data_IF_524667896943
#
_entry.id   IF_524667896943
#
_cell.length_a   1.000
_cell.length_b   1.000
_cell.length_c   1.000
_cell.angle_alpha   90.00
_cell.angle_beta   90.00
_cell.angle_gamma   90.00
#
_symmetry.space_group_name_H-M   'P 1'
#
loop_
_entity.id
_entity.type
_entity.pdbx_description
1 polymer ?
#
# COMPACT_ATOMS: atom_id res chain seq x y z
N UNK A 1 0.99 -11.77 -26.27
CA UNK A 1 -0.08 -11.11 -27.59
C UNK A 1 -0.98 -11.13 -27.61
N UNK A 2 -1.80 -11.67 -26.61
CA UNK A 2 -3.31 -11.29 -25.95
C UNK A 2 -2.75 -9.77 -25.17
N UNK A 3 -2.17 -9.95 -24.04
CA UNK A 3 -2.05 -8.81 -23.46
C UNK A 3 -1.30 -7.27 -23.91
N UNK A 4 -0.98 -7.28 -24.89
CA UNK A 4 -0.68 -6.20 -25.81
C UNK A 4 -1.57 -5.61 -26.50
N UNK A 5 -2.75 -6.28 -26.26
CA UNK A 5 -3.90 -5.58 -27.30
C UNK A 5 -4.74 -5.50 -26.38
N UNK A 6 -5.28 -5.87 -25.24
CA UNK A 6 -5.72 -5.80 -23.86
C UNK A 6 -6.04 -4.17 -23.92
N UNK A 7 -7.74 -3.53 -23.98
CA UNK A 7 -7.63 -2.46 -23.36
C UNK A 7 -6.90 -1.55 -22.28
N UNK A 8 -6.87 -0.72 -22.26
CA UNK A 8 -6.07 -0.14 -20.89
C UNK A 8 -6.95 0.98 -19.69
N UNK A 9 -7.08 0.55 -18.40
CA UNK A 9 -7.27 1.92 -17.33
C UNK A 9 -6.21 2.39 -16.72
N UNK A 10 -5.97 3.80 -16.58
CA UNK A 10 -4.82 4.45 -16.38
C UNK A 10 -6.12 4.79 -14.51
N UNK A 11 -5.03 4.58 -13.60
CA UNK A 11 -5.45 4.47 -12.60
C UNK A 11 -4.84 5.42 -11.55
N UNK A 12 -4.81 6.26 -10.40
CA UNK A 12 -3.78 7.13 -9.96
C UNK A 12 -3.97 6.15 -8.47
N UNK A 13 -2.67 6.72 -7.54
CA UNK A 13 -2.69 5.29 -6.70
C UNK A 13 -3.83 5.68 -5.63
N UNK A 14 -4.28 6.98 -5.24
CA UNK A 14 -5.42 6.64 -4.00
C UNK A 14 -6.68 5.45 -5.27
N UNK A 15 -7.02 5.54 -5.56
CA UNK A 15 -7.89 4.42 -6.44
C UNK A 15 -7.20 3.03 -6.50
N UNK A 16 -5.92 2.88 -7.11
CA UNK A 16 -5.18 1.35 -6.78
C UNK A 16 -4.93 0.51 -5.30
N UNK A 17 -5.03 1.07 -4.37
CA UNK A 17 -5.59 0.52 -3.15
C UNK A 17 -7.08 0.46 -2.68
N UNK A 18 -7.88 0.81 -3.35
CA UNK A 18 -8.74 0.28 -2.84
C UNK A 18 -9.60 -0.68 -3.23
N UNK A 19 -10.15 -1.64 -2.60
CA UNK A 19 -10.38 -2.95 -3.21
C UNK A 19 -12.36 -3.27 -3.61
N UNK A 20 -12.62 -1.65 -4.31
CA UNK A 20 -13.98 -1.25 -5.13
C UNK A 20 -13.95 0.31 -5.47
N UNK A 21 -14.20 0.21 -6.62
CA UNK A 21 -13.79 1.81 -7.67
C UNK A 21 -14.48 1.27 -8.75
N UNK A 22 -15.19 2.29 -9.59
CA UNK A 22 -15.49 2.58 -10.50
C UNK A 22 -14.56 3.40 -11.89
N UNK A 23 -14.40 2.75 -12.99
CA UNK A 23 -13.26 3.53 -13.60
C UNK A 23 -13.70 3.28 -14.93
N UNK A 24 -12.96 4.40 -16.06
CA UNK A 24 -13.14 4.34 -17.30
C UNK A 24 -11.91 3.56 -18.13
N UNK A 25 -12.35 2.72 -18.77
CA UNK A 25 -10.98 2.31 -19.71
C UNK A 25 -10.78 2.80 -21.19
N UNK A 26 -9.79 2.62 -21.40
CA UNK A 26 -9.69 3.21 -23.47
C UNK A 26 -10.47 3.08 -24.40
N UNK A 27 -11.36 2.00 -24.16
CA UNK A 27 -12.64 2.32 -24.79
C UNK A 27 -13.87 2.95 -24.28
N UNK A 28 -13.98 4.02 -23.34
CA UNK A 28 -14.84 4.83 -23.16
C UNK A 28 -15.67 4.16 -22.18
N UNK A 29 -15.59 2.62 -21.72
CA UNK A 29 -16.72 2.06 -20.93
C UNK A 29 -15.95 1.57 -19.57
N UNK A 30 -17.75 1.76 -18.63
CA UNK A 30 -17.41 1.75 -17.57
C UNK A 30 -16.89 0.53 -16.83
N UNK A 31 -15.88 0.55 -15.79
CA UNK A 31 -15.76 -0.29 -15.04
C UNK A 31 -16.08 -0.85 -13.72
N UNK A 32 -16.59 -1.64 -12.72
CA UNK A 32 -17.18 -1.97 -12.04
C UNK A 32 -16.58 -2.72 -11.01
N UNK A 33 -15.07 -2.43 -9.85
CA UNK A 33 -14.25 -3.47 -9.82
C UNK A 33 -14.42 -3.92 -8.81
N UNK A 34 -14.48 -5.20 -8.26
CA UNK A 34 -14.33 -5.94 -6.94
C UNK A 34 -13.13 -6.51 -6.81
N UNK A 35 -12.78 -6.34 -5.89
CA UNK A 35 -11.44 -7.34 -5.62
C UNK A 35 -11.47 -7.39 -3.91
N UNK A 36 -10.90 -8.57 -3.40
CA UNK A 36 -10.67 -8.91 -1.90
C UNK A 36 -10.14 -7.60 -1.52
N UNK A 37 -10.33 -7.81 -0.19
CA UNK A 37 -10.09 -6.82 1.11
C UNK A 37 -8.67 -6.83 1.09
N UNK A 38 -7.66 -5.57 1.04
CA UNK A 38 -6.78 -5.61 1.29
C UNK A 38 -5.68 -5.68 -0.26
N UNK A 39 -6.42 -6.02 -1.42
CA UNK A 39 -6.13 -6.41 -2.67
C UNK A 39 -5.06 -4.94 -2.98
N UNK A 40 -3.94 -4.77 -3.53
CA UNK A 40 -3.28 -3.70 -4.33
C UNK A 40 -3.37 -3.68 -5.62
N UNK A 41 -3.23 -2.58 -6.95
CA UNK A 41 -3.60 -3.10 -7.91
C UNK A 41 -2.38 -1.77 -8.23
N UNK A 42 -1.66 -2.91 -8.88
CA UNK A 42 -0.02 -2.28 -9.57
C UNK A 42 0.00 -2.14 -10.98
N UNK A 43 0.69 -0.79 -11.57
CA UNK A 43 0.83 -0.83 -13.08
C UNK A 43 1.13 -1.59 -13.73
N UNK A 44 0.49 -2.47 -14.79
CA UNK A 44 1.09 -3.31 -15.43
C UNK A 44 0.33 -4.85 -15.08
N UNK A 45 -0.63 -4.55 -13.98
CA UNK A 45 -1.93 -5.85 -13.57
C UNK A 45 -2.53 -6.16 -14.76
N UNK A 46 -2.87 -7.44 -14.76
CA UNK A 46 -4.33 -7.57 -15.81
C UNK A 46 -5.12 -7.96 -15.22
N UNK A 47 -6.65 -6.90 -15.33
CA UNK A 47 -7.91 -7.37 -14.37
C UNK A 47 -8.58 -7.77 -15.11
N UNK A 48 -9.57 -9.05 -14.91
CA UNK A 48 -10.29 -9.99 -15.97
C UNK A 48 -11.81 -10.04 -15.63
N UNK A 49 -12.16 -9.25 -16.03
CA UNK A 49 -14.00 -9.02 -16.16
C UNK A 49 -14.63 -10.28 -16.32
N UNK A 50 -15.96 -10.46 -15.56
CA UNK A 50 -17.07 -11.17 -16.06
C UNK A 50 -16.98 -11.88 -17.12
N UNK A 51 -17.02 -11.65 -18.58
CA UNK A 51 -17.18 -12.04 -19.75
C UNK A 51 -15.45 -12.51 -20.00
N UNK A 52 -14.63 -12.65 -19.50
CA UNK A 52 -13.71 -12.84 -19.89
C UNK A 52 -12.83 -12.05 -20.67
N UNK A 53 -13.00 -10.67 -21.03
CA UNK A 53 -12.63 -9.42 -21.60
C UNK A 53 -11.26 -9.05 -20.37
N UNK A 54 -10.30 -8.82 -21.07
CA UNK A 54 -8.83 -8.21 -20.16
C UNK A 54 -8.76 -6.91 -20.02
N UNK A 55 -8.35 -6.06 -18.82
CA UNK A 55 -7.82 -4.46 -19.01
C UNK A 55 -6.99 -4.69 -18.32
N UNK A 56 -5.72 -3.86 -19.01
CA UNK A 56 -4.75 -3.96 -18.24
C UNK A 56 -4.63 -2.29 -17.50
N UNK A 57 -4.03 -2.33 -16.39
CA UNK A 57 -3.80 -1.11 -15.45
C UNK A 57 -2.58 -0.31 -16.07
N UNK A 58 -2.88 0.65 -15.79
CA UNK A 58 -1.44 1.74 -15.68
C UNK A 58 -1.77 2.54 -15.02
N UNK A 59 -0.23 2.77 -13.92
CA UNK A 59 0.20 3.84 -12.81
C UNK A 59 -0.42 5.29 -14.08
N UNK A 60 -1.62 5.74 -13.08
CA UNK A 60 -1.37 7.25 -14.07
C UNK A 60 -0.68 7.85 -13.59
N UNK A 61 -0.23 9.80 -14.03
CA UNK A 61 0.62 10.25 -13.28
C UNK A 61 -0.28 11.02 -12.62
N UNK A 62 0.25 11.44 -11.39
CA UNK A 62 0.27 12.24 -10.42
C UNK A 62 1.11 13.15 -9.97
N UNK A 63 0.63 14.31 -8.81
CA UNK A 63 1.63 14.84 -8.20
C UNK A 63 2.33 13.90 -7.22
N UNK A 64 3.91 14.13 -7.38
CA UNK A 64 4.24 13.75 -6.33
C UNK A 64 5.63 14.64 -6.17
N UNK A 65 6.21 14.25 -4.83
CA UNK A 65 7.58 14.95 -4.88
C UNK A 65 8.97 13.83 -4.89
N UNK A 66 9.59 14.46 -6.02
CA UNK A 66 11.30 13.84 -6.47
C UNK A 66 11.91 14.04 -5.49
N UNK A 67 12.92 12.97 -4.81
CA UNK A 67 13.83 13.37 -4.16
C UNK A 67 14.79 12.54 -4.48
N UNK A 68 16.10 13.56 -4.62
CA UNK A 68 17.50 13.32 -4.91
C UNK A 68 18.40 13.45 -3.97
N UNK A 69 20.08 12.90 -4.15
CA UNK A 69 21.01 13.14 -3.64
C UNK A 69 21.00 14.83 -4.08
N UNK A 70 21.57 15.53 -3.16
CA UNK A 70 22.74 16.91 -3.70
C UNK A 70 23.41 16.68 -4.82
N UNK A 71 23.33 17.21 -5.91
CA UNK A 71 24.30 17.22 -6.65
C UNK A 71 26.16 17.16 -6.42
N UNK A 72 25.83 18.29 -5.58
CA UNK A 72 27.53 18.79 -5.13
C UNK A 72 28.11 18.04 -3.50
N UNK A 73 27.22 17.30 -3.46
CA UNK A 73 27.83 16.75 -1.82
C UNK A 73 27.07 15.55 -1.54
N UNK A 74 25.70 15.55 -2.02
CA UNK A 74 24.96 14.02 -1.56
C UNK A 74 26.19 12.73 -1.83
N UNK A 75 25.50 11.79 -1.35
CA UNK A 75 25.81 10.50 -1.50
C UNK A 75 24.29 9.35 -1.44
N UNK A 76 24.48 8.30 -1.98
CA UNK A 76 23.48 7.62 -2.40
C UNK A 76 23.34 7.04 -0.82
N UNK A 77 23.80 7.44 -0.20
CA UNK A 77 23.63 7.45 1.76
C UNK A 77 22.64 8.13 1.88
N UNK A 78 22.39 8.92 1.61
CA UNK A 78 21.29 10.02 1.84
C UNK A 78 19.96 9.51 1.62
N UNK A 79 19.70 9.41 0.81
CA UNK A 79 18.38 8.68 0.22
C UNK A 79 18.35 7.31 1.12
N UNK A 80 18.84 6.67 1.79
CA UNK A 80 18.56 5.38 2.44
C UNK A 80 18.42 6.21 3.57
N UNK A 81 19.05 7.15 4.45
CA UNK A 81 18.06 7.90 5.54
C UNK A 81 17.32 8.62 5.41
N UNK A 82 16.98 9.02 4.43
CA UNK A 82 15.48 9.53 4.00
C UNK A 82 14.70 8.65 4.37
N UNK A 83 14.60 7.38 3.57
CA UNK A 83 13.96 6.75 3.57
C UNK A 83 13.88 5.99 4.84
N UNK A 84 14.32 6.10 5.67
CA UNK A 84 14.85 6.03 7.23
C UNK A 84 13.66 6.43 7.61
N UNK A 85 13.67 7.85 7.40
CA UNK A 85 12.90 8.79 8.00
C UNK A 85 11.50 8.67 7.92
N UNK A 86 11.12 8.86 6.25
CA UNK A 86 10.56 8.32 5.76
C UNK A 86 9.02 7.19 6.59
N UNK A 87 9.97 6.46 6.44
CA UNK A 87 9.71 4.65 6.75
C UNK A 87 9.07 5.19 8.21
N UNK A 88 9.88 5.67 8.99
CA UNK A 88 9.33 5.57 10.80
C UNK A 88 8.23 6.73 10.56
N UNK A 89 7.83 7.25 10.02
CA UNK A 89 6.72 7.89 10.04
C UNK A 89 5.23 7.51 9.20
N UNK A 90 5.24 6.40 8.34
CA UNK A 90 4.65 5.24 7.62
C UNK A 90 3.87 6.19 6.20
N UNK A 91 5.24 6.47 5.94
CA UNK A 91 5.40 7.57 4.82
C UNK A 91 4.93 6.46 3.46
N UNK A 92 4.19 6.08 2.81
CA UNK A 92 4.08 5.55 1.62
C UNK A 92 4.99 6.14 0.24
N UNK A 93 5.77 5.47 0.07
CA UNK A 93 7.44 5.31 -0.73
C UNK A 93 7.95 4.90 -1.86
N UNK A 94 7.94 5.64 -2.70
CA UNK A 94 8.47 4.95 -4.41
C UNK A 94 9.84 4.81 -3.78
N UNK A 95 10.46 3.62 -3.84
CA UNK A 95 11.96 3.42 -3.77
C UNK A 95 12.68 3.20 -5.48
N UNK A 96 13.61 4.02 -5.48
CA UNK A 96 14.45 3.86 -7.20
C UNK A 96 16.00 3.95 -6.77
N UNK A 97 16.80 3.44 -7.22
CA UNK A 97 18.51 3.43 -6.99
C UNK A 97 18.95 5.22 -6.64
N UNK A 98 18.05 6.16 -7.80
CA UNK A 98 19.25 7.32 -7.89
C UNK A 98 17.79 7.97 -7.25
N UNK A 99 16.88 7.87 -6.72
CA UNK A 99 15.41 8.60 -6.26
C UNK A 99 14.56 8.40 -5.34
N UNK A 100 13.76 8.78 -4.35
CA UNK A 100 12.72 8.35 -3.60
C UNK A 100 11.24 9.04 -4.57
N UNK A 101 10.13 8.56 -5.00
CA UNK A 101 9.24 9.32 -4.63
C UNK A 101 8.14 9.59 -3.29
N UNK A 102 7.61 10.31 -3.14
CA UNK A 102 6.43 10.63 -1.62
C UNK A 102 5.13 11.51 -2.62
N UNK A 103 4.45 11.19 -1.78
CA UNK A 103 2.80 12.17 -2.38
C UNK A 103 3.38 13.68 -1.43
N UNK A 104 2.82 14.79 -2.17
CA UNK A 104 3.21 16.08 -1.81
C UNK A 104 2.70 16.31 -0.20
N UNK A 105 3.34 16.84 0.20
CA UNK A 105 4.00 16.89 1.94
C UNK A 105 4.68 17.94 2.05
N UNK A 106 4.57 19.38 2.37
CA UNK A 106 5.22 20.23 2.55
C UNK A 106 6.48 19.99 4.00
N UNK A 107 5.94 19.72 5.18
CA UNK A 107 6.62 19.37 6.19
C UNK A 107 7.57 18.48 5.96
N UNK A 108 7.26 17.27 5.19
CA UNK A 108 7.96 16.51 4.48
C UNK A 108 9.45 16.94 3.59
N UNK A 109 8.93 17.60 2.43
CA UNK A 109 9.60 18.19 1.98
C UNK A 109 10.85 19.23 2.52
N UNK A 110 10.30 19.74 3.58
CA UNK A 110 11.38 20.94 4.57
C UNK A 110 11.60 19.93 5.13
N UNK A 111 11.60 18.99 5.50
CA UNK A 111 12.77 17.94 6.55
C UNK A 111 13.40 17.45 5.76
N UNK A 112 13.53 16.80 4.62
CA UNK A 112 14.08 16.53 3.80
C UNK A 112 15.28 17.52 3.00
N UNK A 113 14.71 18.72 2.47
CA UNK A 113 15.35 19.96 2.32
C UNK A 113 16.71 20.08 3.65
N UNK A 114 16.09 20.87 4.70
CA UNK A 114 17.04 20.01 5.88
C UNK A 114 17.90 18.67 6.18
N UNK A 115 17.74 17.40 5.53
CA UNK A 115 18.26 16.46 5.16
C UNK A 115 19.60 16.97 3.74
N UNK A 116 19.58 17.73 3.34
CA UNK A 116 20.59 18.04 2.24
C UNK A 116 19.91 17.39 1.05
N UNK A 117 18.95 17.08 1.41
CA UNK A 117 18.11 16.44 -0.34
C UNK A 117 17.64 17.59 -1.56
N UNK A 118 17.30 17.38 -2.66
CA UNK A 118 17.28 17.73 -3.69
C UNK A 118 15.24 17.58 -3.38
N UNK A 119 14.58 18.11 -3.65
CA UNK A 119 12.92 17.88 -3.27
C UNK A 119 12.60 18.66 -4.72
N UNK A 120 11.84 18.05 -5.80
CA UNK A 120 11.30 18.29 -6.72
C UNK A 120 9.70 18.15 -6.68
N UNK A 121 8.66 19.01 -7.18
CA UNK A 121 7.54 18.56 -7.72
C UNK A 121 7.19 17.91 -9.27
N UNK A 122 6.39 16.84 -9.27
CA UNK A 122 7.03 15.97 -10.62
C UNK A 122 5.63 15.73 -10.82
N UNK A 123 5.32 15.46 -11.90
CA UNK A 123 3.90 14.74 -12.47
C UNK A 123 4.43 13.12 -12.72
N UNK A 124 4.32 12.24 -12.06
CA UNK A 124 4.70 11.03 -12.17
C UNK A 124 3.91 10.20 -11.76
N UNK A 125 4.13 8.91 -12.21
CA UNK A 125 3.46 7.34 -11.74
C UNK A 125 3.98 7.20 -10.68
N UNK A 126 3.42 6.82 -9.58
CA UNK A 126 3.20 6.61 -8.08
C UNK A 126 3.10 5.42 -7.93
N UNK A 127 3.73 4.43 -7.67
CA UNK A 127 4.46 3.21 -7.32
C UNK A 127 4.86 2.91 -6.19
N UNK A 128 4.57 3.44 -4.56
CA UNK A 128 5.30 2.65 -3.19
C UNK A 128 5.29 1.23 -3.28
N UNK A 129 6.59 1.20 -2.25
CA UNK A 129 6.55 -0.19 -1.75
C UNK A 129 5.45 -0.25 -0.99
N UNK A 130 5.63 -1.55 -1.01
CA UNK A 130 4.36 -2.55 -0.04
C UNK A 130 4.78 -3.19 1.33
N UNK A 131 4.48 -2.94 2.26
CA UNK A 131 5.23 -3.01 3.34
C UNK A 131 5.43 -4.19 3.37
N UNK A 132 7.07 -4.72 4.05
CA UNK A 132 7.40 -5.95 4.62
C UNK A 132 6.71 -7.31 4.46
N UNK A 133 5.27 -7.20 5.16
CA UNK A 133 4.47 -7.96 5.39
C UNK A 133 3.10 -8.03 4.64
N UNK A 134 3.38 -7.23 3.55
CA UNK A 134 2.30 -6.94 2.51
C UNK A 134 2.19 -8.18 1.36
N UNK A 135 3.34 -9.57 1.68
CA UNK A 135 3.62 -10.58 0.84
C UNK A 135 3.32 -11.89 1.12
N UNK A 136 2.46 -11.76 2.56
CA UNK A 136 2.43 -12.79 3.28
C UNK A 136 1.28 -12.84 3.98
N UNK A 137 -0.16 -13.08 3.51
CA UNK A 137 -0.96 -12.89 4.55
C UNK A 137 -1.04 -13.21 5.87
N UNK A 138 -0.88 -12.89 6.91
CA UNK A 138 -1.25 -12.94 8.41
C UNK A 138 -1.50 -11.43 8.60
N UNK A 139 -2.99 -10.98 8.73
CA UNK A 139 -3.39 -10.18 9.50
C UNK A 139 -3.10 -10.46 10.98
N UNK A 140 -1.98 -9.92 11.83
CA UNK A 140 -2.53 -9.36 12.88
C UNK A 140 -3.17 -8.44 13.21
N UNK A 141 -4.80 -8.03 13.62
CA UNK A 141 -5.03 -6.92 13.45
C UNK A 141 -4.66 -6.57 15.24
N UNK A 142 -3.76 -5.41 15.33
CA UNK A 142 -3.70 -5.10 16.49
C UNK A 142 -4.93 -4.17 16.64
N UNK A 143 -5.97 -5.26 17.82
CA UNK A 143 -7.08 -4.81 18.51
C UNK A 143 -6.18 -3.28 19.07
N UNK A 144 -6.89 -2.01 19.26
CA UNK A 144 -7.10 -0.71 20.19
C UNK A 144 -6.92 -1.08 21.57
N UNK A 145 -5.82 -1.14 22.14
CA UNK A 145 -6.17 -1.57 23.68
C UNK A 145 -6.42 -0.33 24.37
N UNK A 146 -7.44 -0.72 24.72
CA UNK A 146 -8.24 1.03 25.64
C UNK A 146 -7.05 0.82 26.98
N UNK A 147 -6.76 2.21 26.93
CA UNK A 147 -6.31 2.54 27.87
C UNK A 147 -6.74 2.53 29.38
N UNK A 148 -5.98 1.57 30.07
CA UNK A 148 -6.55 1.46 31.73
C UNK A 148 -5.64 2.39 32.43
N UNK A 149 -5.92 3.31 33.27
CA UNK A 149 -5.58 4.18 34.14
C UNK A 149 -5.00 3.18 35.14
N UNK A 150 -3.94 3.06 35.38
CA UNK A 150 -3.36 2.80 36.72
C UNK A 150 -2.63 3.88 37.78
N UNK A 151 -3.94 3.57 38.76
CA UNK A 151 -3.96 3.84 40.14
C UNK A 151 -2.61 3.49 40.63
N UNK A 152 -1.44 4.13 42.08
CA UNK A 152 -0.21 3.09 42.29
C UNK A 152 -0.87 2.72 43.46
N UNK A 153 -0.79 1.53 43.48
CA UNK A 153 -0.73 0.84 44.82
C UNK A 153 0.34 0.02 45.65
N UNK A 154 0.89 -0.05 46.49
CA UNK A 154 2.23 -0.55 47.38
C UNK A 154 2.38 -1.55 46.99
N UNK A 155 4.40 -1.29 46.76
CA UNK A 155 4.62 -2.62 46.54
C UNK A 155 5.54 -3.30 47.94
N UNK A 156 4.84 -4.78 47.38
CA UNK A 156 5.14 -6.09 48.81
C UNK A 156 6.12 -7.08 47.64
N UNK A 157 7.21 -7.86 48.41
CA UNK A 157 7.80 -8.38 47.83
C UNK A 157 7.67 -9.74 46.62
N UNK A 158 8.14 -10.21 45.90
CA UNK A 158 7.75 -11.43 45.21
C UNK A 158 8.28 -12.70 46.07
N UNK A 159 7.25 -14.02 46.15
CA UNK A 159 8.10 -14.96 47.32
C UNK A 159 8.14 -16.13 45.59
N UNK A 160 8.97 -17.03 45.75
CA UNK A 160 10.00 -17.58 44.28
C UNK A 160 8.53 -18.36 44.19
N UNK A 161 8.32 -18.76 42.94
CA UNK A 161 7.46 -19.43 42.26
C UNK A 161 7.80 -21.13 42.06
N UNK A 162 7.71 -22.14 42.15
CA UNK A 162 7.82 -23.42 41.74
C UNK A 162 7.35 -23.95 40.77
N UNK A 163 7.92 -24.25 39.77
CA UNK A 163 6.76 -24.71 38.63
C UNK A 163 6.33 -26.55 38.84
N UNK A 164 5.70 -26.76 38.82
CA UNK A 164 4.95 -28.24 39.00
C UNK A 164 4.97 -28.62 37.79
N UNK A 165 4.63 -30.36 37.42
CA UNK A 165 4.97 -31.13 35.99
C UNK A 165 4.12 -30.83 35.29
N UNK A 166 2.52 -29.94 35.60
CA UNK A 166 1.06 -30.17 35.00
C UNK A 166 0.78 -28.82 34.49
N UNK A 167 1.35 -28.05 33.43
CA UNK A 167 0.53 -27.29 32.43
C UNK A 167 0.74 -27.89 31.26
N UNK A 168 -0.79 -28.45 30.81
CA UNK A 168 -0.77 -29.02 29.21
C UNK A 168 -1.88 -27.61 29.17
N UNK A 169 -0.78 -27.16 28.07
CA UNK A 169 -1.21 -25.79 26.88
C UNK A 169 -2.13 -26.85 26.00
N UNK A 170 -2.72 -26.91 25.89
CA UNK A 170 -3.93 -27.05 24.85
C UNK A 170 -3.49 -26.27 23.58
N UNK A 171 -2.99 -26.94 22.41
CA UNK A 171 -3.14 -26.36 21.54
C UNK A 171 -4.55 -26.60 20.42
N UNK A 172 -5.57 -25.17 20.44
CA UNK A 172 -6.36 -25.27 19.98
C UNK A 172 -6.14 -24.74 18.45
N UNK A 173 -6.12 -26.03 17.68
CA UNK A 173 -5.84 -25.50 16.15
C UNK A 173 -7.26 -24.97 15.61
N UNK A 174 -6.77 -23.37 15.30
CA UNK A 174 -7.83 -22.58 14.78
C UNK A 174 -7.97 -23.13 13.21
N UNK A 175 -9.32 -22.53 13.03
CA UNK A 175 -9.79 -22.56 11.67
C UNK A 175 -9.37 -22.43 10.32
N UNK A 176 -9.30 -23.16 9.77
CA UNK A 176 -8.64 -23.30 7.94
C UNK A 176 -8.80 -21.87 7.63
N UNK A 177 -8.36 -21.65 6.82
CA UNK A 177 -8.15 -20.05 5.99
C UNK A 177 -9.36 -20.60 4.98
N UNK A 178 -10.44 -19.71 5.14
CA UNK A 178 -11.78 -19.72 4.39
C UNK A 178 -11.16 -19.18 3.03
N UNK A 179 -11.59 -19.36 1.47
CA UNK A 179 -11.11 -19.78 0.44
C UNK A 179 -11.47 -18.42 0.11
N UNK A 180 -10.40 -17.64 -0.57
CA UNK A 180 -10.56 -16.60 -0.66
C UNK A 180 -11.59 -16.22 -2.01
N UNK A 181 -12.35 -15.03 -2.17
CA UNK A 181 -13.48 -15.18 -3.29
C UNK A 181 -12.98 -14.40 -4.25
N UNK A 182 -13.61 -14.83 -5.22
CA UNK A 182 -12.44 -14.11 -6.94
C UNK A 182 -12.69 -13.14 -7.19
N UNK A 183 -12.16 -12.11 -7.79
CA UNK A 183 -11.98 -10.90 -7.76
C UNK A 183 -13.25 -10.82 -9.06
N UNK A 184 -13.98 -9.91 -8.92
CA UNK A 184 -15.65 -10.03 -9.61
C UNK A 184 -15.48 -8.23 -10.77
N UNK A 185 -15.10 -8.68 -11.89
CA UNK A 185 -14.97 -7.49 -12.45
C UNK A 185 -16.13 -7.01 -13.19
N UNK A 186 -17.11 -5.81 -13.37
CA UNK A 186 -18.02 -5.68 -14.21
C UNK A 186 -17.64 -4.97 -15.13
N UNK A 187 -18.05 -4.87 -16.60
CA UNK A 187 -17.90 -3.69 -17.78
C UNK A 187 -18.92 -3.72 -18.32
N UNK A 188 -19.60 -2.48 -18.21
CA UNK A 188 -20.92 -1.18 -18.38
C UNK A 188 -20.61 -0.91 -19.71
N UNK A 189 -21.60 -1.16 -20.95
CA UNK A 189 -21.29 -0.62 -22.56
C UNK A 189 -21.36 1.13 -22.28
N UNK A 190 -20.63 1.71 -22.87
CA UNK A 190 -21.01 3.31 -22.89
C UNK A 190 -22.35 3.45 -23.40
N UNK A 191 -22.93 4.75 -22.61
CA UNK A 191 -24.17 5.04 -22.77
C UNK A 191 -24.61 6.18 -24.10
N UNK A 192 -25.33 5.62 -24.91
CA UNK A 192 -25.70 6.12 -26.24
C UNK A 192 -25.89 7.96 -25.50
N UNK A 193 -24.87 8.77 -26.12
CA UNK A 193 -25.52 10.18 -25.66
C UNK A 193 -26.87 10.76 -26.94
N UNK A 194 -27.59 10.74 -25.93
CA UNK A 194 -29.12 11.39 -26.31
C UNK A 194 -28.80 12.74 -27.11
N UNK A 195 -28.58 13.05 -28.30
CA UNK A 195 -28.75 14.32 -28.85
C UNK A 195 -30.11 15.10 -28.40
#
# INVERSE_FOLDING_TARGET
>A
VLVKRACTVDLGWDVRQKSRFDALDSLGRRLGVFLPRGTLVRGGDILVAEDGSMVRVLAAPQPVLRITACDTHGTPFDLIRAAYHLGNRHVAIELKPDHLKIEPDHVLADMLRAMHLTVEEAEEAFEPEGGAYSAGGHGHSHAESKSHRHTPAPVSSPAPHVHGPDCNHGHDHGESPKPMQPATIQIHPRKPHSH
#
